data_IF_431428342215
#
_entry.id   IF_431428342215
#
_cell.length_a   1.000
_cell.length_b   1.000
_cell.length_c   1.000
_cell.angle_alpha   90.00
_cell.angle_beta   90.00
_cell.angle_gamma   90.00
#
_symmetry.space_group_name_H-M   'P 1'
#
loop_
_entity.id
_entity.type
_entity.pdbx_description
1 polymer ?
#
# COMPACT_ATOMS: atom_id res chain seq x y z
N UNK A 1 -7.05 -5.64 4.70
CA UNK A 1 -5.75 -5.21 4.56
C UNK A 1 -5.35 -5.86 3.20
N UNK A 2 -5.01 -5.32 1.93
CA UNK A 2 -4.96 -6.17 1.04
C UNK A 2 -2.95 -6.12 0.96
N UNK A 3 -2.41 -6.78 0.28
CA UNK A 3 -0.83 -7.01 -0.34
C UNK A 3 -0.78 -6.22 -1.40
N UNK A 4 -1.37 -5.64 -2.20
CA UNK A 4 -1.94 -4.58 -3.51
C UNK A 4 -1.61 -3.80 -3.61
N UNK A 5 -1.08 -2.77 -2.70
CA UNK A 5 -0.76 -1.50 -2.44
C UNK A 5 -0.43 -0.67 -3.55
N UNK A 6 1.13 -1.02 -3.83
CA UNK A 6 1.23 -0.43 -4.60
C UNK A 6 2.51 -1.50 -5.73
N UNK A 7 2.76 -0.75 -6.52
CA UNK A 7 3.74 -1.58 -7.76
C UNK A 7 4.71 -0.56 -7.85
N UNK A 8 5.91 -1.28 -7.92
CA UNK A 8 7.43 -0.84 -8.47
C UNK A 8 7.89 -1.02 -9.73
N UNK A 9 7.67 -0.53 -11.04
CA UNK A 9 8.23 -0.88 -12.09
C UNK A 9 9.46 -0.02 -12.41
N UNK A 10 10.10 -0.31 -13.71
CA UNK A 10 11.60 0.48 -14.10
C UNK A 10 11.18 0.93 -15.48
N UNK A 11 11.90 2.40 -15.18
CA UNK A 11 11.51 2.88 -16.96
C UNK A 11 12.29 2.36 -17.57
N UNK A 12 12.20 2.03 -18.94
CA UNK A 12 13.54 1.74 -19.66
C UNK A 12 14.31 2.79 -20.10
N UNK A 13 13.01 4.09 -20.64
CA UNK A 13 14.09 5.07 -21.07
C UNK A 13 15.39 5.50 -20.29
N UNK A 14 14.58 5.87 -18.81
CA UNK A 14 15.37 6.61 -17.80
C UNK A 14 16.45 5.75 -17.25
N UNK A 15 16.37 4.60 -17.68
CA UNK A 15 17.81 3.20 -17.18
C UNK A 15 19.05 3.48 -18.75
N UNK A 16 17.83 3.65 -19.57
CA UNK A 16 19.14 3.95 -20.76
C UNK A 16 20.21 4.73 -20.69
N UNK A 17 19.43 6.48 -19.68
CA UNK A 17 20.16 7.60 -19.42
C UNK A 17 21.10 7.68 -17.92
N UNK A 18 20.80 6.09 -17.60
CA UNK A 18 22.06 6.14 -16.90
C UNK A 18 23.49 5.43 -17.00
N UNK A 19 23.73 5.09 -18.21
CA UNK A 19 24.61 4.72 -19.11
C UNK A 19 25.11 3.14 -18.26
N UNK A 20 24.47 2.24 -18.07
CA UNK A 20 24.69 1.13 -17.11
C UNK A 20 24.70 -0.33 -18.13
N UNK A 21 25.80 -1.12 -17.85
CA UNK A 21 25.23 -2.15 -18.91
C UNK A 21 24.03 -3.28 -18.09
N UNK A 22 23.21 -3.06 -18.81
CA UNK A 22 21.54 -3.64 -18.66
C UNK A 22 21.36 -4.75 -19.63
N UNK A 23 21.28 -6.19 -19.29
CA UNK A 23 20.46 -7.50 -20.01
C UNK A 23 19.06 -7.14 -19.68
N UNK A 24 17.99 -6.92 -20.40
CA UNK A 24 16.49 -7.06 -20.19
C UNK A 24 16.07 -8.60 -20.36
N UNK A 25 15.17 -9.07 -19.79
CA UNK A 25 14.50 -10.25 -19.62
C UNK A 25 13.51 -9.88 -19.36
N UNK A 26 12.38 -11.02 -20.34
CA UNK A 26 11.03 -11.24 -19.62
C UNK A 26 10.43 -10.55 -20.59
N UNK A 27 10.29 -10.03 -21.90
CA UNK A 27 9.81 -8.89 -22.57
C UNK A 27 10.32 -7.47 -22.02
N UNK A 28 11.63 -7.22 -21.74
CA UNK A 28 11.73 -6.04 -21.16
C UNK A 28 10.88 -5.85 -19.54
N UNK A 29 10.56 -6.94 -18.71
CA UNK A 29 9.94 -6.72 -17.72
C UNK A 29 11.03 -6.71 -16.35
N UNK A 30 12.07 -7.39 -16.56
CA UNK A 30 12.89 -7.63 -15.77
C UNK A 30 14.90 -7.09 -16.30
N UNK A 31 15.48 -6.53 -15.75
CA UNK A 31 16.32 -5.85 -16.28
C UNK A 31 17.72 -6.22 -15.43
N UNK A 32 18.90 -7.29 -15.77
CA UNK A 32 19.84 -7.22 -15.29
C UNK A 32 21.12 -6.68 -14.97
N UNK A 33 21.55 -6.14 -14.49
CA UNK A 33 22.61 -5.36 -14.33
C UNK A 33 24.07 -6.31 -13.72
N UNK A 34 25.05 -6.32 -14.82
CA UNK A 34 26.02 -6.81 -14.60
C UNK A 34 27.50 -5.78 -13.86
N UNK A 35 27.69 -5.80 -12.72
CA UNK A 35 28.65 -5.75 -12.10
C UNK A 35 29.58 -5.85 -12.89
N UNK A 36 30.84 -4.33 -12.88
CA UNK A 36 31.70 -4.73 -13.52
C UNK A 36 32.85 -4.48 -12.69
N UNK A 37 33.80 -5.90 -12.37
CA UNK A 37 34.96 -6.36 -11.52
C UNK A 37 35.35 -5.06 -10.26
N UNK A 38 35.16 -6.09 -9.31
CA UNK A 38 35.72 -5.50 -8.09
C UNK A 38 37.32 -5.39 -8.10
N UNK A 39 38.29 -4.51 -8.50
CA UNK A 39 39.51 -4.63 -8.72
C UNK A 39 40.49 -4.77 -7.71
N UNK A 40 40.23 -5.09 -6.61
CA UNK A 40 40.55 -5.22 -5.24
C UNK A 40 40.62 -6.91 -4.15
N UNK A 41 40.12 -7.93 -4.91
CA UNK A 41 40.18 -9.29 -4.73
C UNK A 41 40.37 -9.86 -6.18
N UNK A 42 41.47 -10.63 -6.39
CA UNK A 42 41.60 -11.66 -7.63
C UNK A 42 40.05 -12.93 -7.67
N UNK A 43 39.41 -12.73 -6.92
CA UNK A 43 38.20 -13.16 -6.92
C UNK A 43 36.75 -12.80 -7.85
N UNK A 44 36.96 -13.44 -9.25
CA UNK A 44 35.51 -13.40 -10.27
C UNK A 44 34.53 -13.63 -9.48
N UNK A 45 33.70 -13.35 -8.22
CA UNK A 45 32.43 -13.54 -8.23
C UNK A 45 31.54 -12.53 -9.06
N UNK A 46 30.68 -13.28 -9.91
CA UNK A 46 29.91 -12.16 -11.13
C UNK A 46 28.51 -12.13 -9.84
N UNK A 47 28.50 -11.47 -9.25
CA UNK A 47 27.59 -10.59 -9.00
C UNK A 47 26.64 -9.66 -9.31
N UNK A 48 25.48 -10.22 -9.90
CA UNK A 48 24.71 -9.21 -10.83
C UNK A 48 23.64 -9.04 -9.76
N UNK A 49 22.86 -7.79 -10.49
CA UNK A 49 21.78 -7.37 -9.53
C UNK A 49 20.03 -7.24 -10.69
N UNK A 50 19.32 -7.50 -10.21
CA UNK A 50 18.27 -7.70 -10.67
C UNK A 50 17.08 -6.81 -10.52
N UNK A 51 17.15 -5.73 -11.48
CA UNK A 51 15.78 -5.03 -11.59
C UNK A 51 14.39 -5.74 -11.90
N UNK A 52 13.75 -5.74 -10.99
CA UNK A 52 12.36 -6.37 -10.82
C UNK A 52 11.11 -5.48 -10.74
N UNK A 53 10.14 -6.08 -11.26
CA UNK A 53 8.56 -4.97 -11.16
C UNK A 53 8.10 -6.26 -9.54
N UNK A 54 7.96 -5.29 -8.51
CA UNK A 54 7.72 -5.65 -7.58
C UNK A 54 5.67 -5.31 -6.85
N UNK A 55 5.09 -6.10 -5.94
CA UNK A 55 3.98 -5.30 -5.78
C UNK A 55 4.07 -5.50 -4.39
N UNK A 56 3.98 -4.68 -3.77
CA UNK A 56 3.93 -3.75 -2.13
C UNK A 56 2.69 -3.87 -1.36
N UNK A 57 2.64 -4.34 -0.39
CA UNK A 57 1.53 -4.07 0.48
C UNK A 57 2.10 -3.36 1.68
N UNK A 58 1.13 -3.31 3.02
CA UNK A 58 1.72 -2.98 3.92
C UNK A 58 2.73 -3.24 4.71
N UNK A 59 2.98 -4.73 4.49
CA UNK A 59 3.84 -5.39 5.40
C UNK A 59 4.58 -6.29 4.66
N UNK A 60 4.45 -6.34 3.18
CA UNK A 60 5.21 -7.15 2.57
C UNK A 60 5.26 -6.81 1.07
N UNK A 61 6.71 -6.49 0.65
CA UNK A 61 6.86 -6.51 -1.05
C UNK A 61 7.29 -7.89 -1.62
N UNK A 62 6.67 -8.03 -2.79
CA UNK A 62 6.78 -9.33 -3.33
C UNK A 62 7.08 -9.17 -4.57
N UNK A 63 8.23 -10.03 -5.23
CA UNK A 63 7.91 -9.86 -6.83
C UNK A 63 6.82 -10.14 -7.51
N UNK A 64 6.37 -9.21 -8.20
CA UNK A 64 5.74 -9.44 -9.66
C UNK A 64 5.92 -10.12 -10.99
N UNK A 65 6.38 -11.33 -10.34
CA UNK A 65 6.51 -12.41 -11.64
C UNK A 65 6.00 -13.82 -11.27
N UNK A 66 5.60 -14.61 -12.31
CA UNK A 66 5.06 -15.96 -12.28
C UNK A 66 6.22 -16.43 -11.79
N UNK A 67 6.14 -18.36 -11.42
CA UNK A 67 6.72 -18.93 -11.51
C UNK A 67 7.66 -19.62 -12.13
N UNK A 68 7.12 -19.58 -13.46
CA UNK A 68 7.67 -20.01 -15.15
C UNK A 68 8.44 -18.97 -15.45
N UNK A 69 8.09 -17.77 -14.71
CA UNK A 69 9.28 -16.66 -15.71
C UNK A 69 10.52 -16.40 -14.22
N UNK A 70 9.97 -16.75 -12.79
CA UNK A 70 11.03 -16.93 -11.80
C UNK A 70 12.03 -18.46 -11.98
N UNK A 71 11.67 -19.22 -12.91
CA UNK A 71 12.10 -20.73 -12.99
C UNK A 71 13.05 -20.42 -14.34
N UNK A 72 12.96 -19.78 -15.48
CA UNK A 72 13.72 -19.50 -16.37
C UNK A 72 14.47 -18.17 -15.47
N UNK A 73 14.11 -17.46 -14.90
CA UNK A 73 15.28 -16.04 -14.08
C UNK A 73 16.41 -17.26 -13.47
N UNK A 74 16.31 -18.35 -12.69
CA UNK A 74 16.78 -18.98 -12.33
C UNK A 74 18.31 -19.31 -12.82
N UNK A 75 17.77 -19.59 -14.41
CA UNK A 75 19.03 -20.05 -15.19
C UNK A 75 20.39 -19.01 -15.42
N UNK A 76 19.67 -17.80 -15.37
CA UNK A 76 20.98 -16.36 -14.92
C UNK A 76 21.24 -16.35 -13.59
N UNK A 77 20.87 -17.06 -13.05
CA UNK A 77 21.60 -16.56 -10.91
C UNK A 77 20.45 -15.50 -10.67
N UNK A 78 19.59 -15.45 -10.87
CA UNK A 78 18.48 -15.06 -9.85
C UNK A 78 17.93 -15.83 -8.67
N UNK A 79 18.17 -15.22 -7.69
CA UNK A 79 17.59 -15.63 -6.10
C UNK A 79 16.43 -15.84 -5.92
N UNK A 80 15.91 -16.73 -5.08
CA UNK A 80 14.62 -17.61 -4.65
C UNK A 80 13.56 -16.77 -3.58
N UNK A 81 14.43 -15.67 -3.24
CA UNK A 81 13.44 -14.76 -2.50
C UNK A 81 12.84 -13.93 -3.09
N UNK A 82 11.36 -14.77 -2.71
CA UNK A 82 10.13 -13.64 -3.54
C UNK A 82 9.32 -12.53 -3.09
N UNK A 83 9.64 -12.25 -1.46
CA UNK A 83 9.08 -11.46 -1.06
C UNK A 83 10.14 -10.41 0.29
N UNK A 84 10.06 -9.73 0.45
CA UNK A 84 10.56 -9.48 1.56
C UNK A 84 9.73 -8.57 2.53
N UNK A 85 9.88 -8.91 3.81
CA UNK A 85 8.94 -8.63 5.32
C UNK A 85 10.01 -7.54 5.86
N UNK A 86 9.14 -6.16 5.65
CA UNK A 86 9.90 -5.22 6.48
C UNK A 86 9.48 -5.18 7.69
N UNK A 87 8.80 -6.42 8.94
CA UNK A 87 8.94 -6.68 9.79
C UNK A 87 10.23 -7.49 10.24
N UNK A 88 10.90 -7.73 9.19
CA UNK A 88 12.05 -8.50 9.60
C UNK A 88 13.19 -7.57 9.09
N UNK A 89 13.72 -6.81 9.73
CA UNK A 89 15.48 -5.60 9.63
C UNK A 89 15.92 -6.15 8.84
N UNK A 90 16.99 -6.35 8.50
CA UNK A 90 18.47 -6.56 8.49
C UNK A 90 20.10 -5.78 8.59
N UNK A 91 20.46 -6.17 9.44
CA UNK A 91 21.11 -4.95 10.49
C UNK A 91 21.83 -3.87 9.99
N UNK A 92 22.11 -3.27 8.83
CA UNK A 92 22.76 -2.51 8.27
C UNK A 92 22.41 -0.83 8.43
N UNK A 93 21.11 -0.61 8.62
CA UNK A 93 20.56 0.78 8.12
C UNK A 93 18.88 0.77 8.93
N UNK A 94 19.07 0.71 9.94
CA UNK A 94 17.47 0.50 10.84
C UNK A 94 16.51 1.53 11.98
N UNK A 95 17.79 1.97 12.65
CA UNK A 95 16.82 2.22 14.26
C UNK A 95 15.93 3.25 13.88
N UNK A 96 16.47 4.05 13.27
CA UNK A 96 15.31 5.58 13.46
C UNK A 96 14.03 5.83 12.48
N UNK A 97 14.26 4.73 11.77
CA UNK A 97 13.50 5.24 10.49
C UNK A 97 12.40 3.64 10.56
N UNK A 98 12.92 2.73 11.33
CA UNK A 98 12.22 1.56 11.66
C UNK A 98 11.22 2.05 12.90
N UNK A 99 11.76 2.55 13.64
CA UNK A 99 10.65 3.33 14.90
C UNK A 99 9.87 4.33 14.40
N UNK A 100 9.83 4.94 13.25
CA UNK A 100 9.04 6.08 12.52
C UNK A 100 8.16 5.30 12.03
N UNK A 101 8.62 4.23 10.93
CA UNK A 101 7.74 3.44 10.72
C UNK A 101 6.79 2.49 11.28
N UNK A 102 7.22 2.06 12.25
CA UNK A 102 6.55 1.35 13.37
C UNK A 102 5.17 2.13 13.49
N UNK A 103 5.98 3.04 14.31
CA UNK A 103 4.63 4.19 14.91
C UNK A 103 3.42 4.67 13.88
N UNK A 104 3.87 5.09 12.22
CA UNK A 104 3.05 5.11 11.63
C UNK A 104 1.76 4.04 11.42
N UNK A 105 2.55 2.68 11.35
CA UNK A 105 2.16 1.56 11.52
C UNK A 105 1.04 1.34 11.75
N UNK A 106 1.82 1.35 13.88
CA UNK A 106 0.09 1.20 14.62
C UNK A 106 -0.30 1.78 14.50
N UNK A 107 -0.12 3.02 14.41
CA UNK A 107 -1.39 4.12 14.19
C UNK A 107 -2.64 3.47 13.00
N UNK A 108 -1.55 3.12 11.80
CA UNK A 108 -2.66 3.10 10.92
C UNK A 108 -3.67 1.68 11.33
N UNK A 109 -3.21 0.65 11.46
CA UNK A 109 -2.99 -0.65 11.77
C UNK A 109 -4.97 -0.31 12.97
N UNK A 110 -4.87 0.08 14.04
CA UNK A 110 -5.44 0.87 15.21
C UNK A 110 -6.58 1.29 14.48
N UNK A 111 -6.61 2.18 13.73
CA UNK A 111 -7.81 3.14 12.74
C UNK A 111 -8.24 2.35 12.66
N UNK A 112 -7.96 1.36 11.08
CA UNK A 112 -8.70 0.55 10.78
C UNK A 112 -9.45 -0.52 11.74
N UNK A 113 -8.97 -0.74 12.69
CA UNK A 113 -9.41 -2.21 13.31
C UNK A 113 -10.41 -1.00 14.10
N UNK A 114 -10.55 0.27 14.44
CA UNK A 114 -11.66 0.88 15.25
C UNK A 114 -12.61 1.33 14.09
N UNK A 115 -12.01 1.50 12.91
CA UNK A 115 -13.39 1.51 11.76
C UNK A 115 -14.15 0.39 11.29
N UNK A 116 -13.66 -0.67 11.58
CA UNK A 116 -14.20 -1.88 11.08
C UNK A 116 -15.19 -1.98 12.72
N UNK A 117 -15.02 -2.00 13.55
CA UNK A 117 -15.58 -2.16 14.79
C UNK A 117 -17.02 -1.37 15.40
N UNK A 118 -16.85 0.31 14.40
CA UNK A 118 -17.66 0.62 14.40
C UNK A 118 -18.18 0.80 13.17
N UNK A 119 -18.56 0.32 12.48
CA UNK A 119 -19.24 -0.24 11.17
C UNK A 119 -19.47 -1.61 11.56
N UNK A 120 -19.22 -2.06 12.25
CA UNK A 120 -20.57 -3.85 12.48
C UNK A 120 -20.78 -3.43 13.79
N UNK A 121 -21.02 -2.18 14.72
CA UNK A 121 -21.70 -2.09 15.38
C UNK A 121 -22.62 -0.93 14.71
N UNK A 122 -22.37 -0.37 13.87
CA UNK A 122 -23.31 0.56 13.35
C UNK A 122 -24.64 0.07 12.47
N UNK A 123 -23.97 -1.31 11.70
CA UNK A 123 -25.12 -1.87 10.77
C UNK A 123 -26.00 -2.66 11.87
N UNK A 124 -25.43 -3.41 13.28
CA UNK A 124 -26.50 -3.92 13.97
C UNK A 124 -27.73 -3.10 14.50
N UNK A 125 -26.80 -1.34 15.14
CA UNK A 125 -27.86 -0.76 15.41
C UNK A 125 -28.21 -0.06 15.01
N UNK A 126 -28.05 -0.20 13.29
CA UNK A 126 -29.23 0.63 12.10
C UNK A 126 -29.86 -0.54 11.94
N UNK A 127 -30.37 -1.81 11.91
CA UNK A 127 -30.72 -2.76 11.66
C UNK A 127 -31.90 -2.62 12.62
N UNK A 128 -31.91 -2.85 13.96
CA UNK A 128 -32.19 -2.87 15.31
C UNK A 128 -33.25 -1.11 14.76
N UNK A 129 -32.70 -0.35 14.65
CA UNK A 129 -33.40 1.20 14.72
C UNK A 129 -34.09 1.30 13.44
N UNK A 130 -34.05 -0.02 12.29
CA UNK A 130 -34.64 0.12 11.22
C UNK A 130 -36.12 -0.42 12.07
N UNK A 131 -35.66 -1.88 12.50
CA UNK A 131 -36.82 -3.01 12.71
C UNK A 131 -37.86 -2.20 13.80
N UNK A 132 -37.39 -1.36 14.69
CA UNK A 132 -38.09 -0.91 15.57
C UNK A 132 -38.51 0.53 15.94
N UNK A 133 -38.06 1.11 14.13
CA UNK A 133 -38.80 2.31 14.09
C UNK A 133 -38.26 3.64 14.94
N UNK A 134 -36.50 3.20 15.87
CA UNK A 134 -36.44 4.06 16.72
C UNK A 134 -35.36 5.32 16.26
N UNK A 135 -36.11 6.75 16.03
CA UNK A 135 -35.56 7.60 15.22
C UNK A 135 -34.20 7.81 15.93
N UNK A 136 -34.00 7.74 17.03
CA UNK A 136 -32.98 7.86 18.12
C UNK A 136 -31.66 6.70 17.52
N UNK A 137 -32.06 5.66 17.11
CA UNK A 137 -31.07 4.53 17.12
C UNK A 137 -30.30 4.91 15.01
N UNK A 138 -31.67 5.35 14.65
CA UNK A 138 -30.92 5.60 13.20
C UNK A 138 -30.36 6.63 13.33
N UNK A 139 -30.13 8.04 13.92
CA UNK A 139 -29.19 9.06 14.22
C UNK A 139 -27.91 8.76 14.23
N UNK A 140 -28.09 8.08 15.33
CA UNK A 140 -26.56 7.26 15.75
C UNK A 140 -26.08 6.54 14.92
N UNK A 141 -27.10 5.55 13.87
CA UNK A 141 -25.86 5.15 13.12
C UNK A 141 -25.26 5.96 12.14
N UNK A 142 -25.88 7.27 11.71
CA UNK A 142 -25.46 8.19 10.70
C UNK A 142 -24.15 8.19 11.61
N UNK A 143 -24.41 9.37 12.27
CA UNK A 143 -23.10 9.48 13.25
C UNK A 143 -21.88 8.74 13.19
N UNK A 144 -21.87 7.12 13.66
CA UNK A 144 -21.24 5.88 13.64
C UNK A 144 -20.56 5.91 12.43
N UNK A 145 -21.64 6.15 10.99
CA UNK A 145 -20.90 5.98 9.87
C UNK A 145 -20.10 7.16 9.12
N UNK A 146 -20.08 8.36 10.12
CA UNK A 146 -19.69 9.53 9.69
C UNK A 146 -18.43 9.52 10.72
N UNK A 147 -17.76 9.26 11.79
CA UNK A 147 -16.83 8.40 12.78
C UNK A 147 -16.23 7.81 11.57
N UNK A 148 -16.51 6.59 11.20
CA UNK A 148 -15.81 5.55 10.60
C UNK A 148 -15.41 6.09 9.33
N UNK A 149 -16.10 6.96 8.39
CA UNK A 149 -15.42 7.66 7.18
C UNK A 149 -14.00 8.57 7.78
N UNK A 150 -14.20 9.25 9.02
CA UNK A 150 -13.06 10.18 9.46
C UNK A 150 -12.00 9.31 9.98
N UNK A 151 -12.12 8.34 10.08
CA UNK A 151 -10.92 7.04 10.56
C UNK A 151 -10.29 6.46 9.71
N UNK A 152 -11.39 6.47 9.01
CA UNK A 152 -10.82 5.56 7.00
C UNK A 152 -9.70 6.82 6.54
N UNK A 153 -10.23 8.04 6.80
CA UNK A 153 -9.48 9.27 5.82
C UNK A 153 -8.09 9.25 6.09
N UNK A 154 -8.52 9.16 7.93
CA UNK A 154 -6.70 9.97 8.65
C UNK A 154 -6.06 8.58 8.11
N UNK A 155 -6.49 6.93 8.12
CA UNK A 155 -5.85 6.55 7.60
C UNK A 155 -5.01 6.09 6.25
N UNK A 156 -6.00 6.48 5.21
CA UNK A 156 -5.65 6.86 4.00
C UNK A 156 -4.78 8.11 3.45
N UNK A 157 -4.88 8.90 4.67
CA UNK A 157 -4.16 10.26 4.80
C UNK A 157 -2.29 9.64 5.16
N UNK A 158 -2.58 8.92 6.23
CA UNK A 158 -1.17 8.56 7.09
C UNK A 158 -0.60 7.54 6.01
N UNK A 159 -1.21 7.15 5.42
CA UNK A 159 -0.37 6.10 4.01
C UNK A 159 0.17 6.83 2.73
N UNK A 160 -0.85 8.02 2.59
CA UNK A 160 -0.16 8.98 1.72
C UNK A 160 0.94 9.44 1.69
N UNK A 161 1.17 10.53 3.30
CA UNK A 161 2.26 10.89 3.76
C UNK A 161 3.39 9.96 3.65
N UNK A 162 3.27 8.67 4.21
CA UNK A 162 3.99 8.10 4.45
C UNK A 162 4.76 7.18 2.39
N UNK A 163 4.10 7.69 1.69
CA UNK A 163 4.34 7.26 0.80
C UNK A 163 5.48 8.41 0.08
N UNK A 164 4.66 9.88 0.02
CA UNK A 164 5.74 10.62 -0.48
C UNK A 164 6.50 11.15 0.61
N UNK A 165 6.89 10.74 1.74
CA UNK A 165 8.33 10.77 2.93
C UNK A 165 8.94 9.08 1.98
N UNK A 166 8.23 8.41 1.66
CA UNK A 166 8.99 7.47 0.96
C UNK A 166 10.04 7.66 -0.25
N UNK A 167 9.21 8.25 -1.16
CA UNK A 167 9.62 9.15 -2.62
C UNK A 167 11.10 9.73 -2.07
N UNK A 168 10.78 10.99 -1.58
CA UNK A 168 11.65 11.85 -0.85
C UNK A 168 12.73 11.26 -0.72
N UNK A 169 13.11 10.11 0.68
CA UNK A 169 13.45 9.52 0.68
C UNK A 169 14.69 8.28 -0.29
N UNK A 170 13.95 8.31 -1.02
CA UNK A 170 14.50 7.52 -2.37
C UNK A 170 15.59 8.13 -3.23
N UNK A 171 15.51 9.83 -3.34
CA UNK A 171 16.53 10.74 -3.87
C UNK A 171 17.58 11.12 -2.68
N UNK A 172 17.34 10.59 -1.48
CA UNK A 172 18.50 10.56 -0.66
C UNK A 172 19.33 9.70 0.07
N UNK A 173 19.49 8.78 -0.95
CA UNK A 173 19.91 7.52 -1.21
C UNK A 173 18.92 6.24 -0.22
N UNK A 174 17.68 6.02 -0.08
CA UNK A 174 17.10 5.37 0.49
C UNK A 174 16.79 3.97 0.38
N UNK A 175 15.85 3.05 0.13
CA UNK A 175 15.80 1.88 -0.10
C UNK A 175 16.22 1.22 -1.50
N UNK A 176 16.66 -0.07 -1.48
CA UNK A 176 17.02 -0.38 -2.83
C UNK A 176 15.78 -1.40 -3.37
N UNK A 177 14.47 -1.05 -2.97
CA UNK A 177 13.27 -1.64 -3.28
C UNK A 177 13.55 -1.62 -4.41
N UNK A 178 12.63 -3.26 -5.30
CA UNK A 178 12.75 -3.59 -6.58
C UNK A 178 14.29 -4.00 -7.29
N UNK A 179 15.74 -3.58 -6.32
CA UNK A 179 16.83 -4.33 -6.56
C UNK A 179 16.92 -5.59 -5.64
N UNK A 180 17.08 -6.78 -6.41
CA UNK A 180 17.55 -8.37 -5.53
C UNK A 180 19.23 -8.36 -6.31
N UNK A 181 19.99 -8.58 -5.33
CA UNK A 181 21.25 -8.56 -5.34
C UNK A 181 22.57 -7.29 -4.26
N UNK A 182 23.26 -6.74 -5.66
CA UNK A 182 24.39 -6.04 -4.66
C UNK A 182 23.35 -4.46 -4.43
N UNK A 183 24.15 -3.40 -4.24
CA UNK A 183 23.78 -2.20 -4.46
C UNK A 183 23.99 -1.74 -5.55
N UNK A 184 23.02 -0.79 -6.21
CA UNK A 184 22.98 -0.58 -7.54
C UNK A 184 23.40 1.39 -7.19
N UNK A 185 24.19 1.66 -8.70
CA UNK A 185 23.92 3.29 -8.44
C UNK A 185 22.80 4.08 -8.10
N UNK A 186 22.73 5.24 -7.21
CA UNK A 186 21.99 6.40 -7.48
C UNK A 186 21.04 6.57 -8.52
N UNK A 187 21.90 6.91 -9.44
CA UNK A 187 21.23 7.08 -11.18
C UNK A 187 20.12 6.08 -11.49
N UNK A 188 20.47 4.80 -11.50
CA UNK A 188 19.83 3.56 -11.61
C UNK A 188 18.44 3.89 -11.22
N UNK A 189 18.54 4.30 -9.53
CA UNK A 189 17.50 4.37 -8.38
C UNK A 189 16.45 4.87 -8.95
N UNK A 190 16.96 6.15 -9.54
CA UNK A 190 15.70 7.49 -10.18
C UNK A 190 15.14 6.58 -11.24
N UNK A 191 15.64 5.96 -12.12
CA UNK A 191 14.59 5.42 -12.96
C UNK A 191 13.22 4.82 -11.97
N UNK A 192 13.01 4.28 -11.37
CA UNK A 192 12.14 3.54 -10.25
C UNK A 192 10.58 4.33 -10.91
N UNK A 193 9.79 3.66 -10.51
CA UNK A 193 8.40 4.18 -10.78
C UNK A 193 7.11 3.55 -9.92
N UNK A 194 6.37 4.28 -9.03
CA UNK A 194 5.96 4.01 -8.22
C UNK A 194 4.32 4.16 -9.01
N UNK A 195 3.61 3.11 -8.69
CA UNK A 195 1.84 3.47 -9.57
C UNK A 195 1.30 2.86 -7.73
N UNK A 196 0.05 3.22 -8.31
CA UNK A 196 -0.93 2.97 -7.03
C UNK A 196 -1.74 1.89 -7.42
N UNK A 197 -2.20 0.41 -6.69
CA UNK A 197 -2.85 -0.65 -7.04
C UNK A 197 -4.13 -0.41 -6.69
N UNK A 198 -5.24 -1.29 -6.66
CA UNK A 198 -6.15 -1.33 -6.65
C UNK A 198 -6.90 -1.38 -5.30
N UNK A 199 -6.33 -1.66 -4.32
CA UNK A 199 -6.59 -1.74 -3.08
C UNK A 199 -6.33 -0.45 -2.46
N UNK A 200 -5.90 1.03 -2.86
CA UNK A 200 -5.78 2.12 -2.81
C UNK A 200 -6.97 2.89 -3.24
N UNK A 201 -7.69 2.47 -4.39
CA UNK A 201 -8.65 2.73 -4.69
C UNK A 201 -9.86 2.69 -4.52
N UNK A 202 -9.71 1.17 -3.78
CA UNK A 202 -11.06 0.73 -2.78
C UNK A 202 -11.03 1.33 -1.47
N UNK A 203 -9.96 2.12 -1.59
CA UNK A 203 -9.82 2.91 0.42
C UNK A 203 -10.47 3.74 0.40
N UNK A 204 -10.77 4.66 -0.84
CA UNK A 204 -11.22 6.02 -1.32
C UNK A 204 -12.35 5.51 -1.48
N UNK A 205 -13.29 4.42 -2.29
CA UNK A 205 -14.02 3.75 -2.35
C UNK A 205 -14.80 4.03 -0.70
N UNK A 206 -14.54 3.07 0.10
CA UNK A 206 -14.93 2.70 1.11
C UNK A 206 -15.21 4.02 2.06
N UNK A 207 -14.18 5.05 1.52
CA UNK A 207 -14.68 6.26 2.37
C UNK A 207 -16.09 7.27 2.35
N UNK A 208 -15.64 7.23 0.75
CA UNK A 208 -17.06 7.90 -0.31
C UNK A 208 -18.03 7.41 -0.16
N UNK A 209 -18.46 5.92 0.03
CA UNK A 209 -19.37 5.25 0.73
C UNK A 209 -19.92 5.34 1.57
N UNK A 210 -18.79 5.55 2.58
CA UNK A 210 -19.04 5.75 4.82
C UNK A 210 -19.75 7.00 4.44
N UNK A 211 -19.56 8.16 3.87
CA UNK A 211 -19.73 9.74 3.78
C UNK A 211 -20.94 9.40 3.34
N UNK A 212 -21.32 9.09 1.95
CA UNK A 212 -22.67 8.82 1.30
C UNK A 212 -24.01 7.72 2.39
N UNK A 213 -23.38 6.79 2.98
CA UNK A 213 -24.28 6.42 3.70
C UNK A 213 -24.88 7.18 4.75
N UNK A 214 -24.06 7.44 5.94
CA UNK A 214 -24.02 8.66 6.71
C UNK A 214 -25.26 9.56 6.53
N UNK A 215 -25.10 10.63 5.14
CA UNK A 215 -25.89 11.49 4.91
C UNK A 215 -27.07 11.14 4.59
N UNK A 216 -27.31 9.56 3.80
CA UNK A 216 -28.47 8.62 3.77
C UNK A 216 -29.11 8.25 5.28
N UNK A 217 -28.72 7.87 6.42
CA UNK A 217 -28.94 7.49 7.61
C UNK A 217 -29.48 8.74 8.20
N UNK A 218 -28.83 9.92 8.18
CA UNK A 218 -29.15 11.24 8.49
C UNK A 218 -30.60 11.48 7.91
N UNK A 219 -30.91 11.92 6.70
CA UNK A 219 -32.18 11.77 5.63
C UNK A 219 -32.95 10.71 5.98
N UNK A 220 -32.77 9.74 6.40
CA UNK A 220 -33.67 8.83 6.83
C UNK A 220 -34.64 8.97 8.07
N UNK A 221 -33.06 9.16 8.99
CA UNK A 221 -33.83 9.97 10.55
C UNK A 221 -34.79 10.91 10.31
N UNK A 222 -34.35 12.04 9.45
CA UNK A 222 -35.48 13.30 9.43
C UNK A 222 -36.96 12.81 8.40
N UNK A 223 -36.98 11.92 7.69
CA UNK A 223 -38.29 11.65 7.16
C UNK A 223 -38.95 10.89 8.02
N UNK A 224 -37.54 9.89 8.74
CA UNK A 224 -39.07 9.46 10.17
C UNK A 224 -39.33 10.58 11.78
N UNK A 225 -39.06 11.25 11.20
CA UNK A 225 -39.45 12.25 12.00
C UNK A 225 -40.41 12.95 11.67
N UNK A 226 -41.00 13.11 10.31
CA UNK A 226 -41.43 13.79 9.38
C UNK A 226 -43.10 13.39 9.18
N UNK A 227 -43.02 11.87 8.68
CA UNK A 227 -43.61 10.60 8.41
C UNK A 227 -44.55 10.74 10.27
N UNK A 228 -44.28 10.68 10.87
CA UNK A 228 -44.93 10.51 12.10
C UNK A 228 -46.27 11.57 12.26
N UNK A 229 -45.94 12.80 11.92
CA UNK A 229 -46.46 13.75 11.53
C UNK A 229 -48.16 13.24 10.87
N UNK A 230 -47.71 13.25 9.66
CA UNK A 230 -48.59 12.90 8.54
C UNK A 230 -49.81 11.34 8.90
N UNK A 231 -49.10 10.74 9.85
CA UNK A 231 -49.84 9.46 10.45
C UNK A 231 -51.22 9.99 11.37
N UNK A 232 -50.84 11.23 12.06
CA UNK A 232 -52.01 12.07 13.12
C UNK A 232 -52.20 12.94 12.73
N UNK A 233 -52.50 13.07 11.33
CA UNK A 233 -53.54 14.34 10.28
C UNK A 233 -54.69 13.84 9.61
N UNK A 234 -54.19 11.92 9.47
CA UNK A 234 -55.22 11.41 9.04
C UNK A 234 -56.11 10.57 10.05
#
# INVERSE_FOLDING_TARGET
>A
MSDHWEEIGWDKEDLMHANVNLTWYLNDQVAMLKSSVNHRTNRVIKTSSFLVPMHGGIWIMCVTLSEEEIQLLNQVGFPQERCINYLTPDETHEEIRVAWQNRMQNLSISCSLVCLIILGCAALIGFFGLCRHQISAVLVTGVMYLLAATFALFTLTIIHFKRDHGTKSVMDGGPEDGVIGMPVPRSVLKARKFTTAWSMDLGWGGVTLCALASVAWILLSKIMRFSPIAAMIA
#
